data_IF_238614450407
#
_entry.id   IF_238614450407
#
_cell.length_a   1.000
_cell.length_b   1.000
_cell.length_c   1.000
_cell.angle_alpha   90.00
_cell.angle_beta   90.00
_cell.angle_gamma   90.00
#
_symmetry.space_group_name_H-M   'P 1'
#
loop_
_entity.id
_entity.type
_entity.pdbx_description
1 polymer ?
#
# COMPACT_ATOMS: atom_id res chain seq x y z
N UNK A 1 -29.27 7.11 65.88
CA UNK A 1 -29.69 8.04 64.91
C UNK A 1 -28.70 7.11 63.91
N UNK A 2 -27.86 6.47 62.92
CA UNK A 2 -26.81 6.64 62.27
C UNK A 2 -27.42 7.30 60.73
N UNK A 3 -26.35 8.06 60.76
CA UNK A 3 -26.25 8.90 59.25
C UNK A 3 -26.44 8.07 58.32
N UNK A 4 -27.45 7.48 57.11
CA UNK A 4 -27.32 7.18 55.48
C UNK A 4 -26.67 8.72 55.30
N UNK A 5 -25.50 8.08 54.94
CA UNK A 5 -24.94 8.82 53.55
C UNK A 5 -25.12 8.19 52.12
N UNK A 6 -25.79 9.29 51.61
CA UNK A 6 -26.19 9.02 50.20
C UNK A 6 -25.16 8.94 49.32
N UNK A 7 -24.17 7.82 49.16
CA UNK A 7 -23.76 7.72 48.21
C UNK A 7 -24.15 8.03 46.87
N UNK A 8 -23.59 9.56 46.32
CA UNK A 8 -23.55 10.10 45.20
C UNK A 8 -23.27 9.37 44.17
N UNK A 9 -23.31 8.32 43.02
CA UNK A 9 -22.57 7.90 42.41
C UNK A 9 -21.39 9.12 41.56
N UNK A 10 -20.69 9.00 41.86
CA UNK A 10 -19.26 9.75 41.02
C UNK A 10 -19.56 9.99 39.29
N UNK A 11 -20.23 11.57 39.47
CA UNK A 11 -20.63 11.33 37.67
C UNK A 11 -19.16 12.00 37.23
N UNK A 12 -19.70 10.98 35.84
CA UNK A 12 -18.33 11.17 34.81
C UNK A 12 -18.05 12.08 34.64
N UNK A 13 -16.85 12.07 34.29
CA UNK A 13 -16.40 13.81 33.57
C UNK A 13 -15.58 13.33 32.61
N UNK A 14 -15.11 12.55 31.87
CA UNK A 14 -14.51 11.61 31.08
C UNK A 14 -15.19 12.14 29.55
N UNK A 15 -14.62 12.41 28.71
CA UNK A 15 -14.85 12.74 27.34
C UNK A 15 -15.19 11.33 26.82
N UNK A 16 -15.94 11.30 25.66
CA UNK A 16 -15.41 9.79 24.82
C UNK A 16 -14.40 9.72 23.98
N UNK A 17 -13.42 8.82 23.69
CA UNK A 17 -12.90 8.67 22.51
C UNK A 17 -13.36 7.91 21.66
N UNK A 18 -12.93 8.14 20.53
CA UNK A 18 -12.91 7.42 19.42
C UNK A 18 -11.82 6.57 19.03
N UNK A 19 -12.53 5.05 19.07
CA UNK A 19 -11.77 3.75 19.19
C UNK A 19 -11.63 3.65 17.97
N UNK A 20 -12.58 3.69 17.22
CA UNK A 20 -12.06 3.30 15.47
C UNK A 20 -13.21 3.84 14.32
N UNK A 21 -12.33 4.33 13.39
CA UNK A 21 -13.15 4.93 12.17
C UNK A 21 -12.64 4.11 10.85
N UNK A 22 -13.93 4.09 9.91
CA UNK A 22 -13.61 2.98 9.04
C UNK A 22 -14.48 3.29 8.13
N UNK A 23 -13.61 3.53 6.97
CA UNK A 23 -14.92 3.63 5.10
C UNK A 23 -15.30 2.47 5.39
N UNK A 24 -16.40 2.60 5.09
CA UNK A 24 -17.30 1.27 4.81
C UNK A 24 -17.12 1.39 2.63
N UNK A 25 -18.20 2.23 2.20
CA UNK A 25 -18.25 2.33 0.50
C UNK A 25 -17.70 3.93 0.72
N UNK A 26 -18.07 3.95 -0.69
CA UNK A 26 -18.32 5.88 -0.94
C UNK A 26 -19.07 6.65 -0.50
N UNK A 27 -20.29 6.27 0.16
CA UNK A 27 -20.97 7.22 1.00
C UNK A 27 -20.97 7.19 2.04
N UNK A 28 -20.36 5.89 2.80
CA UNK A 28 -20.65 5.48 4.11
C UNK A 28 -19.36 5.51 4.76
N UNK A 29 -19.46 5.76 5.86
CA UNK A 29 -17.96 5.71 7.40
C UNK A 29 -19.00 5.47 8.44
N UNK A 30 -18.05 4.62 9.33
CA UNK A 30 -18.55 4.38 10.52
C UNK A 30 -17.91 5.09 11.71
N UNK A 31 -17.74 5.58 12.69
CA UNK A 31 -17.16 5.76 14.15
C UNK A 31 -17.77 5.22 15.30
N UNK A 32 -16.51 4.58 15.80
CA UNK A 32 -16.55 3.49 17.12
C UNK A 32 -16.67 4.05 17.99
N UNK A 33 -16.90 4.63 19.62
CA UNK A 33 -16.01 5.41 20.63
C UNK A 33 -16.14 4.06 22.15
N UNK A 34 -15.55 5.21 22.65
CA UNK A 34 -15.24 4.16 23.75
C UNK A 34 -16.73 3.71 24.67
N UNK A 35 -17.55 4.85 24.39
CA UNK A 35 -19.08 4.50 24.93
C UNK A 35 -19.84 4.92 23.85
N UNK A 36 -21.20 4.75 24.23
CA UNK A 36 -22.78 5.43 23.89
C UNK A 36 -22.42 6.94 23.40
N UNK A 37 -22.42 7.57 22.57
CA UNK A 37 -22.65 8.63 22.42
C UNK A 37 -23.50 9.30 21.06
N UNK A 38 -24.06 10.50 21.55
CA UNK A 38 -24.45 11.29 20.15
C UNK A 38 -23.87 12.09 19.24
N UNK A 39 -23.65 12.01 18.01
CA UNK A 39 -22.84 12.63 17.56
C UNK A 39 -23.55 13.85 16.72
N UNK A 40 -22.89 15.34 16.91
CA UNK A 40 -23.54 16.77 16.45
C UNK A 40 -22.88 17.25 15.24
N UNK A 41 -23.43 18.27 14.97
CA UNK A 41 -22.42 19.16 14.08
C UNK A 41 -21.68 18.67 12.95
N UNK A 42 -22.22 17.18 12.41
CA UNK A 42 -21.18 16.56 11.62
C UNK A 42 -21.04 17.40 10.10
N UNK A 43 -19.81 17.66 9.64
CA UNK A 43 -19.74 18.12 8.28
C UNK A 43 -18.70 17.30 7.74
N UNK A 44 -18.10 17.42 6.34
CA UNK A 44 -17.23 16.99 5.46
C UNK A 44 -17.13 17.88 4.64
N UNK A 45 -15.68 18.06 4.72
CA UNK A 45 -15.01 18.87 3.97
C UNK A 45 -13.83 18.23 3.05
N UNK A 46 -13.40 18.46 2.12
CA UNK A 46 -12.43 18.46 1.02
C UNK A 46 -12.74 17.63 -0.14
N UNK A 47 -12.76 17.23 -1.17
CA UNK A 47 -13.13 16.75 -2.25
C UNK A 47 -12.45 17.37 -3.71
N UNK A 48 -11.92 18.60 -3.09
CA UNK A 48 -11.70 18.80 -4.31
C UNK A 48 -9.94 18.64 -5.38
N UNK A 49 -11.00 18.12 -6.14
CA UNK A 49 -9.47 17.84 -7.47
C UNK A 49 -9.07 18.94 -8.13
N UNK A 50 -9.58 19.89 -8.41
CA UNK A 50 -9.26 21.20 -9.19
C UNK A 50 -10.49 22.44 -8.88
N UNK A 51 -11.66 22.62 -8.69
CA UNK A 51 -12.79 23.56 -8.27
C UNK A 51 -12.95 23.81 -7.25
N UNK A 52 -12.39 23.66 -6.42
CA UNK A 52 -12.48 24.03 -4.71
C UNK A 52 -13.79 24.56 -3.87
N UNK A 53 -14.48 23.46 -4.69
CA UNK A 53 -16.09 23.24 -3.94
C UNK A 53 -15.78 22.30 -2.67
N UNK A 54 -16.16 22.26 -1.80
CA UNK A 54 -16.54 22.25 -0.44
C UNK A 54 -17.21 21.16 -0.70
N UNK A 55 -17.12 19.86 -0.05
CA UNK A 55 -18.12 18.76 0.01
C UNK A 55 -18.80 18.87 1.33
N UNK A 56 -20.08 19.36 0.82
CA UNK A 56 -21.11 19.37 1.91
C UNK A 56 -21.65 18.10 1.83
N UNK A 57 -21.52 17.22 2.50
CA UNK A 57 -22.29 15.79 2.09
C UNK A 57 -22.82 15.03 3.17
N UNK A 58 -22.95 15.20 4.36
CA UNK A 58 -23.73 14.42 5.44
C UNK A 58 -25.22 14.30 4.85
N UNK A 59 -25.78 13.20 4.60
CA UNK A 59 -27.02 13.34 4.57
C UNK A 59 -27.90 12.70 5.71
N UNK A 60 -27.51 11.29 6.16
CA UNK A 60 -28.06 11.03 7.92
C UNK A 60 -26.73 10.26 8.85
N UNK A 61 -27.09 10.42 9.99
CA UNK A 61 -26.57 9.76 10.80
C UNK A 61 -27.26 8.50 11.85
N UNK A 62 -26.57 7.46 11.90
CA UNK A 62 -27.39 6.40 12.43
C UNK A 62 -26.84 5.97 13.49
N UNK A 63 -27.26 6.32 14.78
CA UNK A 63 -26.41 5.64 15.99
C UNK A 63 -26.32 3.41 16.02
N UNK A 64 -25.44 3.83 16.23
CA UNK A 64 -24.88 1.99 17.21
C UNK A 64 -24.97 2.19 18.16
N UNK A 65 -24.58 0.72 18.93
CA UNK A 65 -24.49 0.61 20.38
C UNK A 65 -23.77 1.73 20.75
N UNK A 66 -22.24 1.91 20.18
CA UNK A 66 -20.95 2.71 20.89
C UNK A 66 -20.22 3.83 19.87
N UNK A 67 -21.45 4.00 19.17
CA UNK A 67 -20.76 5.10 17.84
C UNK A 67 -22.03 5.57 17.09
N UNK A 68 -21.61 5.69 15.72
CA UNK A 68 -22.51 6.15 14.68
C UNK A 68 -22.24 5.36 13.12
N UNK A 69 -23.23 5.19 12.34
CA UNK A 69 -23.17 4.83 10.69
C UNK A 69 -23.46 6.34 9.79
N UNK A 70 -22.65 7.03 9.25
CA UNK A 70 -22.63 8.18 9.22
C UNK A 70 -22.99 8.22 7.34
N UNK A 71 -23.75 8.57 6.82
CA UNK A 71 -23.95 8.61 5.14
C UNK A 71 -23.95 9.74 4.44
N UNK A 72 -23.42 10.01 3.49
CA UNK A 72 -23.03 10.85 2.81
C UNK A 72 -24.13 10.95 1.29
N UNK A 73 -24.79 12.45 1.08
CA UNK A 73 -25.35 12.62 -0.29
C UNK A 73 -25.35 12.37 -1.11
N UNK A 74 -23.80 12.20 -1.52
CA UNK A 74 -23.11 12.18 -3.06
C UNK A 74 -22.20 11.24 -2.59
N UNK A 75 -21.30 9.95 -3.61
CA UNK A 75 -20.37 9.73 -3.39
C UNK A 75 -19.19 10.44 -3.33
N UNK A 76 -17.84 9.39 -1.97
CA UNK A 76 -16.99 10.20 -2.56
C UNK A 76 -16.13 9.45 -3.45
N UNK A 77 -14.89 10.93 -3.78
CA UNK A 77 -14.13 10.69 -4.93
C UNK A 77 -12.87 9.63 -4.63
N UNK A 78 -12.59 8.57 -5.53
CA UNK A 78 -11.84 7.65 -4.86
C UNK A 78 -10.42 8.28 -4.75
N UNK A 79 -9.92 7.80 -3.64
CA UNK A 79 -8.58 8.66 -2.95
C UNK A 79 -7.90 10.04 -3.18
N UNK A 80 -9.57 10.48 -3.34
CA UNK A 80 -9.26 12.31 -2.82
C UNK A 80 -9.22 12.03 -1.60
N UNK A 81 -8.99 13.47 -0.41
CA UNK A 81 -9.12 13.31 0.86
C UNK A 81 -9.78 13.90 1.30
N UNK A 82 -10.86 13.43 2.32
CA UNK A 82 -11.68 14.25 3.24
C UNK A 82 -11.02 14.17 4.17
N UNK A 83 -12.14 15.03 5.09
CA UNK A 83 -12.53 15.18 6.67
C UNK A 83 -13.61 15.41 7.42
N UNK A 84 -13.72 14.32 8.01
CA UNK A 84 -15.17 14.32 8.87
C UNK A 84 -15.15 15.19 10.18
N UNK A 85 -15.64 16.23 10.49
CA UNK A 85 -15.62 17.21 11.35
C UNK A 85 -17.08 16.68 12.58
N UNK A 86 -16.89 16.99 13.92
CA UNK A 86 -18.24 16.62 14.59
C UNK A 86 -18.19 16.35 16.31
N UNK A 87 -19.40 16.28 17.08
CA UNK A 87 -18.90 16.64 18.28
C UNK A 87 -19.62 15.33 19.04
N UNK A 88 -18.76 14.73 19.46
CA UNK A 88 -19.31 13.33 19.87
C UNK A 88 -19.70 13.65 21.35
N UNK A 89 -21.10 13.65 22.04
CA UNK A 89 -21.39 13.75 23.49
C UNK A 89 -21.70 12.29 24.24
N UNK A 90 -21.20 12.24 24.78
CA UNK A 90 -21.93 11.12 26.17
C UNK A 90 -23.57 11.29 27.02
N UNK A 91 -23.51 10.20 27.52
CA UNK A 91 -24.79 10.59 28.13
C UNK A 91 -24.60 11.35 29.54
N UNK A 92 -23.76 11.74 29.87
CA UNK A 92 -22.94 12.44 31.06
C UNK A 92 -22.88 13.86 30.94
N UNK A 93 -22.78 14.59 29.63
CA UNK A 93 -22.96 15.72 28.48
C UNK A 93 -20.91 15.99 28.53
N UNK A 94 -20.27 15.24 28.78
CA UNK A 94 -19.10 15.07 28.31
C UNK A 94 -19.20 15.21 26.97
N UNK A 95 -17.90 16.14 26.17
CA UNK A 95 -18.19 16.16 24.80
C UNK A 95 -16.63 15.96 24.13
N UNK A 96 -16.50 15.24 23.12
CA UNK A 96 -15.47 15.17 22.17
C UNK A 96 -15.71 15.89 20.65
N UNK A 97 -15.07 17.57 20.78
CA UNK A 97 -14.50 17.72 19.54
C UNK A 97 -13.88 17.38 18.54
N UNK A 98 -14.29 16.11 17.39
CA UNK A 98 -13.42 15.56 16.51
C UNK A 98 -12.97 15.82 15.02
N UNK A 99 -12.28 15.57 14.05
CA UNK A 99 -11.49 15.74 12.79
C UNK A 99 -10.94 14.28 12.64
N UNK A 100 -11.61 13.46 11.78
CA UNK A 100 -11.09 12.32 11.08
C UNK A 100 -10.73 12.66 10.04
N UNK A 101 -9.51 12.45 9.36
CA UNK A 101 -9.28 12.06 7.94
C UNK A 101 -9.32 10.84 7.73
N UNK A 102 -10.02 11.02 6.02
CA UNK A 102 -9.78 9.85 5.37
C UNK A 102 -9.93 9.98 3.81
N UNK A 103 -9.73 9.18 2.97
CA UNK A 103 -10.12 8.92 1.67
C UNK A 103 -10.83 8.16 1.14
N UNK A 104 -11.33 8.49 -0.22
CA UNK A 104 -12.84 8.32 -0.73
C UNK A 104 -12.38 6.95 -1.43
N UNK A 105 -13.49 6.37 -0.60
CA UNK A 105 -13.44 4.86 -0.99
C UNK A 105 -13.07 4.28 -2.58
N UNK A 106 -12.27 3.11 -2.68
CA UNK A 106 -11.92 2.32 -3.73
C UNK A 106 -12.72 1.38 -3.98
N UNK A 107 -13.81 1.13 -4.42
CA UNK A 107 -15.26 0.01 -4.91
C UNK A 107 -14.25 -0.86 -6.30
N UNK A 108 -13.22 -0.46 -6.38
CA UNK A 108 -13.14 -1.42 -7.63
C UNK A 108 -11.55 -1.39 -7.61
N UNK A 109 -11.05 -1.74 -6.27
CA UNK A 109 -9.20 -1.72 -6.40
C UNK A 109 -8.73 -2.93 -7.86
N UNK A 110 -7.77 -2.19 -8.26
CA UNK A 110 -6.73 -2.95 -9.26
C UNK A 110 -6.39 -4.32 -8.83
N UNK A 111 -6.29 -5.46 -9.13
CA UNK A 111 -5.84 -6.36 -8.73
C UNK A 111 -3.80 -6.44 -9.61
N UNK A 112 -2.72 -6.43 -8.81
CA UNK A 112 -2.09 -7.05 -9.14
C UNK A 112 -1.01 -7.65 -8.53
N UNK A 113 -0.07 -7.85 -8.94
CA UNK A 113 1.18 -8.88 -8.59
C UNK A 113 2.67 -8.30 -8.94
N UNK A 114 3.50 -8.94 -8.17
CA UNK A 114 5.23 -8.18 -8.28
C UNK A 114 5.54 -9.06 -9.41
N UNK A 115 6.28 -7.89 -10.02
CA UNK A 115 6.59 -8.83 -11.34
C UNK A 115 8.31 -8.63 -11.09
N UNK A 116 8.59 -7.58 -11.02
CA UNK A 116 10.56 -7.38 -11.16
C UNK A 116 11.25 -6.37 -9.93
N UNK A 117 11.91 -6.96 -9.49
CA UNK A 117 12.51 -5.54 -8.14
C UNK A 117 13.85 -5.80 -8.50
N UNK A 118 14.41 -4.26 -8.65
CA UNK A 118 15.59 -4.27 -8.68
C UNK A 118 16.63 -3.44 -6.94
N UNK A 119 16.98 -4.28 -6.57
CA UNK A 119 17.99 -3.36 -5.19
C UNK A 119 18.97 -2.48 -5.45
N UNK A 120 19.50 -3.16 -6.91
CA UNK A 120 21.28 -1.97 -7.20
C UNK A 120 20.66 -0.12 -7.90
N UNK A 121 21.91 0.37 -7.33
CA UNK A 121 21.50 1.76 -7.85
C UNK A 121 22.47 2.28 -8.47
N UNK A 122 22.79 3.44 -9.05
CA UNK A 122 23.76 4.24 -9.91
C UNK A 122 23.31 5.45 -9.81
N UNK A 123 23.98 6.43 -10.21
CA UNK A 123 23.93 8.01 -10.14
C UNK A 123 23.16 8.27 -11.40
N UNK A 124 22.67 7.32 -12.35
CA UNK A 124 21.83 7.27 -13.63
C UNK A 124 20.62 6.38 -13.32
N UNK A 125 20.36 5.12 -11.79
CA UNK A 125 19.63 4.45 -11.50
C UNK A 125 19.11 4.45 -10.82
N UNK A 126 17.70 3.93 -10.30
CA UNK A 126 17.38 4.18 -8.35
C UNK A 126 16.61 2.50 -9.10
N UNK A 127 16.86 2.33 -7.29
CA UNK A 127 15.75 0.86 -7.20
C UNK A 127 14.38 1.07 -7.49
N UNK A 128 14.05 -0.39 -8.33
CA UNK A 128 12.07 -0.08 -8.16
C UNK A 128 12.04 -1.26 -8.32
N UNK A 129 10.72 -1.23 -7.69
CA UNK A 129 9.10 -2.42 -8.09
C UNK A 129 8.55 -2.31 -8.87
N UNK A 130 8.26 -3.16 -9.62
CA UNK A 130 7.84 -3.57 -10.28
C UNK A 130 6.31 -4.50 -10.31
N UNK A 131 5.64 -3.98 -11.00
CA UNK A 131 4.09 -4.94 -10.74
C UNK A 131 3.28 -4.86 -12.33
N UNK A 132 2.39 -5.83 -12.23
CA UNK A 132 1.97 -6.48 -13.13
C UNK A 132 0.46 -6.24 -12.87
N UNK A 133 -0.63 -5.84 -13.34
CA UNK A 133 -2.11 -6.04 -13.63
C UNK A 133 -2.43 -7.02 -13.84
N UNK A 134 -3.21 -7.57 -12.85
CA UNK A 134 -4.11 -9.40 -13.27
C UNK A 134 -5.56 -8.72 -13.32
N UNK A 135 -5.93 -7.64 -12.68
CA UNK A 135 -7.80 -7.32 -13.00
C UNK A 135 -7.29 -5.57 -13.11
N UNK A 136 -8.09 -5.35 -14.44
CA UNK A 136 -8.50 -3.62 -14.59
C UNK A 136 -9.47 -3.16 -13.17
N UNK A 137 -8.94 -2.04 -12.64
CA UNK A 137 -8.89 -1.42 -11.47
C UNK A 137 -8.98 0.43 -11.15
N UNK A 138 -9.25 0.85 -9.86
CA UNK A 138 -8.22 1.98 -9.57
C UNK A 138 -7.27 1.37 -8.16
N UNK A 139 -6.03 1.88 -8.47
CA UNK A 139 -4.97 1.94 -7.67
C UNK A 139 -4.98 2.59 -6.05
N UNK A 140 -6.04 3.32 -5.78
CA UNK A 140 -5.98 4.04 -4.87
C UNK A 140 -6.25 2.99 -3.38
N UNK A 141 -5.35 3.45 -2.29
CA UNK A 141 -5.16 2.31 -1.27
C UNK A 141 -4.20 1.24 -1.03
N UNK A 142 -3.72 0.89 -2.46
CA UNK A 142 -2.70 -0.20 -2.69
C UNK A 142 -1.12 0.14 -2.24
N UNK A 143 -0.65 -0.82 -1.29
CA UNK A 143 0.69 -0.22 -1.00
C UNK A 143 1.74 -1.17 -1.12
N UNK A 144 2.87 -0.67 -1.53
CA UNK A 144 4.33 -1.38 -1.43
C UNK A 144 5.07 -1.31 -0.10
N UNK A 145 5.20 -2.31 0.55
CA UNK A 145 5.72 -2.08 1.94
C UNK A 145 7.12 -3.06 1.64
N UNK A 146 8.25 -2.60 2.33
CA UNK A 146 9.62 -3.49 2.50
C UNK A 146 9.50 -3.93 4.15
N UNK A 147 9.42 -5.03 4.40
CA UNK A 147 9.38 -5.35 6.10
C UNK A 147 10.69 -4.97 6.69
N UNK A 148 11.88 -4.79 5.54
CA UNK A 148 13.12 -4.09 6.44
C UNK A 148 13.12 -2.46 6.30
N UNK A 149 12.42 -1.92 5.87
CA UNK A 149 12.29 -0.65 6.00
C UNK A 149 11.02 0.04 6.73
N UNK A 150 10.00 -1.09 6.73
CA UNK A 150 8.66 -0.64 7.31
C UNK A 150 7.99 0.49 6.77
N UNK A 151 6.66 0.97 7.41
CA UNK A 151 6.02 1.78 7.10
C UNK A 151 6.36 2.98 6.63
N UNK A 152 7.36 3.71 7.00
CA UNK A 152 8.05 4.88 7.08
C UNK A 152 8.31 5.20 5.42
N UNK A 153 8.81 4.08 4.96
CA UNK A 153 9.47 4.04 3.68
C UNK A 153 7.85 2.92 2.46
N UNK A 154 6.97 2.96 2.69
CA UNK A 154 6.25 2.45 1.87
C UNK A 154 5.97 3.32 0.62
N UNK A 155 5.31 2.72 0.01
CA UNK A 155 5.04 3.38 -1.38
C UNK A 155 3.28 3.36 -1.55
N UNK A 156 2.88 4.24 -1.07
CA UNK A 156 1.31 4.36 -1.82
C UNK A 156 1.21 4.53 -3.02
N UNK A 157 0.14 3.91 -3.71
CA UNK A 157 -0.22 4.48 -5.35
C UNK A 157 -1.33 5.42 -4.86
N UNK A 158 -0.95 6.37 -5.70
CA UNK A 158 -2.25 7.46 -6.59
C UNK A 158 -3.46 6.76 -7.14
N UNK A 159 -4.32 7.50 -6.78
CA UNK A 159 -6.00 6.81 -7.62
C UNK A 159 -5.61 6.79 -8.99
N UNK A 160 -5.41 5.87 -9.78
CA UNK A 160 -5.20 5.61 -11.29
C UNK A 160 -5.89 4.74 -11.46
N UNK A 161 -7.08 5.11 -12.15
CA UNK A 161 -7.45 3.84 -13.23
C UNK A 161 -6.13 3.19 -14.35
N UNK A 162 -6.05 1.62 -14.41
CA UNK A 162 -5.24 0.84 -15.04
C UNK A 162 -5.76 -0.35 -15.52
N UNK A 163 -5.49 -0.86 -16.47
CA UNK A 163 -5.86 -2.16 -17.21
C UNK A 163 -5.23 -3.22 -16.83
N UNK A 164 -5.98 -3.96 -16.97
CA UNK A 164 -5.38 -5.92 -17.13
C UNK A 164 -4.30 -5.88 -18.29
N UNK A 165 -2.97 -6.20 -17.67
CA UNK A 165 -2.37 -6.57 -18.86
C UNK A 165 -1.17 -4.98 -18.81
N UNK A 166 -1.26 -4.42 -17.95
CA UNK A 166 -0.32 -2.83 -17.98
C UNK A 166 0.76 -3.28 -16.82
N UNK A 167 1.85 -2.71 -16.97
CA UNK A 167 3.55 -2.89 -16.40
C UNK A 167 3.50 -1.78 -15.34
N UNK A 168 3.55 -1.52 -14.29
CA UNK A 168 3.97 -0.12 -13.86
C UNK A 168 4.96 -0.16 -12.72
N UNK A 169 5.58 0.54 -12.87
CA UNK A 169 7.46 0.28 -12.21
C UNK A 169 7.38 1.96 -11.51
N UNK A 170 7.55 1.23 -10.33
CA UNK A 170 7.73 2.02 -9.52
C UNK A 170 9.11 2.56 -8.53
N UNK A 171 9.42 3.33 -9.19
CA UNK A 171 10.93 4.00 -8.71
C UNK A 171 10.75 4.42 -7.47
N UNK A 172 11.48 3.02 -6.25
CA UNK A 172 11.28 3.31 -5.01
C UNK A 172 12.00 4.10 -3.99
N UNK A 173 13.07 5.61 -5.03
CA UNK A 173 13.41 6.66 -4.85
C UNK A 173 13.75 7.16 -5.58
N UNK A 174 13.70 9.01 -5.52
CA UNK A 174 14.29 10.34 -6.38
C UNK A 174 15.57 10.35 -6.62
N UNK A 175 16.30 10.94 -7.43
CA UNK A 175 17.97 10.76 -7.42
C UNK A 175 17.67 11.86 -6.54
N UNK A 176 19.07 12.27 -6.04
CA UNK A 176 20.05 13.33 -5.55
C UNK A 176 19.64 14.46 -6.01
N UNK A 177 19.55 15.95 -5.63
CA UNK A 177 19.23 17.18 -6.40
C UNK A 177 19.59 17.37 -7.77
N UNK A 178 21.52 16.76 -7.09
CA UNK A 178 21.94 17.46 -8.49
C UNK A 178 21.53 16.42 -9.79
N UNK A 179 21.35 15.28 -9.53
CA UNK A 179 21.11 14.43 -10.71
C UNK A 179 19.70 14.37 -10.75
N UNK A 180 18.71 15.07 -10.24
CA UNK A 180 17.54 15.21 -10.65
C UNK A 180 17.20 16.49 -11.99
N UNK A 181 18.07 17.26 -12.22
CA UNK A 181 17.91 18.30 -13.00
C UNK A 181 18.31 17.48 -14.72
N UNK A 182 18.43 16.49 -14.42
CA UNK A 182 19.17 15.59 -15.70
C UNK A 182 18.23 14.80 -16.26
N UNK A 183 17.07 13.81 -15.01
CA UNK A 183 16.04 12.73 -15.23
C UNK A 183 14.93 13.30 -15.06
N UNK A 184 14.08 13.59 -15.75
CA UNK A 184 12.62 13.95 -15.49
C UNK A 184 12.04 12.60 -15.09
N UNK A 185 12.03 12.93 -13.62
CA UNK A 185 11.10 12.08 -12.81
C UNK A 185 9.73 12.39 -12.59
N UNK A 186 9.04 12.27 -13.26
CA UNK A 186 7.17 12.83 -13.39
C UNK A 186 6.17 11.30 -12.82
N UNK A 187 5.36 11.37 -12.28
CA UNK A 187 4.93 10.52 -12.32
C UNK A 187 3.50 10.66 -13.18
N UNK A 188 3.59 9.34 -13.55
CA UNK A 188 2.90 9.24 -14.63
C UNK A 188 1.09 9.10 -14.27
N UNK A 189 0.30 10.05 -13.63
CA UNK A 189 -0.97 9.81 -13.06
C UNK A 189 -2.00 9.59 -14.43
N UNK A 190 -1.51 10.56 -15.25
CA UNK A 190 -2.27 10.41 -16.89
C UNK A 190 -2.38 9.73 -17.64
N UNK A 191 -2.91 9.57 -18.76
CA UNK A 191 -3.30 9.41 -19.88
C UNK A 191 -1.82 8.60 -20.87
N UNK A 192 -1.16 9.60 -20.53
CA UNK A 192 0.74 10.08 -21.37
C UNK A 192 1.65 9.38 -20.38
N UNK A 193 1.68 8.12 -20.60
CA UNK A 193 2.84 6.97 -20.64
C UNK A 193 4.22 7.29 -20.85
N UNK A 194 4.56 8.95 -21.96
CA UNK A 194 5.88 8.91 -22.29
C UNK A 194 6.35 10.37 -21.58
N UNK A 195 5.40 10.83 -20.47
CA UNK A 195 6.43 12.12 -19.47
C UNK A 195 7.44 12.20 -19.15
N UNK A 196 7.76 10.63 -17.98
CA UNK A 196 9.15 10.22 -17.88
C UNK A 196 10.02 10.23 -18.76
N UNK A 197 11.29 10.41 -18.51
CA UNK A 197 12.15 10.39 -19.61
C UNK A 197 13.68 9.85 -19.30
N UNK A 198 13.65 9.86 -17.43
CA UNK A 198 14.64 9.03 -16.53
C UNK A 198 14.90 7.91 -17.20
N UNK A 199 16.15 7.00 -16.36
CA UNK A 199 16.90 5.97 -16.88
C UNK A 199 15.71 5.21 -16.53
N UNK A 200 15.71 4.19 -16.95
CA UNK A 200 14.67 3.24 -17.11
C UNK A 200 13.40 3.48 -17.25
N UNK A 201 13.10 4.47 -17.86
CA UNK A 201 11.63 4.40 -17.92
C UNK A 201 11.24 3.90 -19.78
N UNK A 202 10.03 3.67 -19.33
CA UNK A 202 9.47 2.83 -20.76
C UNK A 202 8.34 3.61 -21.06
N UNK A 203 8.03 4.41 -21.79
CA UNK A 203 7.05 4.84 -22.87
C UNK A 203 5.76 4.34 -22.91
N UNK A 204 5.67 2.92 -23.16
CA UNK A 204 4.38 2.35 -23.28
C UNK A 204 3.89 1.84 -21.98
N UNK A 205 4.96 2.04 -20.69
CA UNK A 205 4.06 1.35 -19.58
C UNK A 205 4.08 2.94 -18.78
N UNK A 206 3.69 2.45 -17.14
CA UNK A 206 3.39 3.46 -16.20
C UNK A 206 4.88 3.81 -15.50
N UNK A 207 5.28 4.96 -15.24
CA UNK A 207 6.60 4.94 -14.23
C UNK A 207 6.08 5.86 -13.32
N UNK A 208 6.20 5.78 -12.05
CA UNK A 208 5.49 6.64 -11.18
C UNK A 208 7.01 6.59 -9.79
N UNK A 209 7.03 7.62 -8.87
CA UNK A 209 8.40 7.85 -8.27
C UNK A 209 7.80 7.90 -6.93
N UNK A 210 8.77 6.97 -5.90
CA UNK A 210 8.45 7.40 -4.31
C UNK A 210 9.47 8.65 -3.87
N UNK A 211 8.98 9.68 -3.19
CA UNK A 211 9.52 11.09 -2.70
C UNK A 211 10.43 10.52 -2.21
N UNK A 212 10.97 9.24 -1.47
CA UNK A 212 12.14 8.92 -0.37
C UNK A 212 12.99 9.22 -1.29
N UNK A 213 13.95 10.31 -0.20
CA UNK A 213 15.31 10.26 -1.20
C UNK A 213 17.01 9.03 -0.52
N UNK A 214 15.91 8.25 0.00
CA UNK A 214 16.95 7.07 1.00
C UNK A 214 16.24 5.50 0.04
N UNK A 215 17.51 4.30 0.44
CA UNK A 215 16.53 3.47 0.14
C UNK A 215 15.71 3.06 1.13
N UNK A 216 14.69 2.35 0.32
CA UNK A 216 13.38 1.57 0.61
C UNK A 216 12.99 0.06 0.01
N UNK A 217 14.40 -0.74 -0.63
CA UNK A 217 14.54 -1.88 -0.74
C UNK A 217 15.31 -2.75 -0.41
N UNK A 218 15.45 -3.76 0.31
CA UNK A 218 16.94 -4.34 0.99
C UNK A 218 17.51 -5.38 0.14
N UNK A 219 18.97 -5.57 0.29
CA UNK A 219 19.13 -6.65 -0.87
C UNK A 219 18.54 -8.06 -0.67
N UNK A 220 17.75 -8.31 1.00
CA UNK A 220 17.41 -8.81 1.63
C UNK A 220 16.14 -8.62 2.05
N UNK A 221 14.77 -9.06 1.67
CA UNK A 221 13.73 -8.41 2.33
C UNK A 221 12.00 -9.14 2.25
N UNK A 222 11.43 -9.25 2.97
CA UNK A 222 10.14 -9.34 2.20
C UNK A 222 9.05 -8.21 1.86
N UNK A 223 9.12 -8.24 0.94
CA UNK A 223 8.38 -7.59 0.03
C UNK A 223 6.65 -7.61 0.43
N UNK A 224 5.77 -6.96 0.53
CA UNK A 224 4.41 -7.15 0.13
C UNK A 224 3.88 -5.99 -0.72
N UNK A 225 2.91 -6.43 -1.32
CA UNK A 225 1.85 -5.67 -2.28
C UNK A 225 0.28 -6.07 -1.59
N UNK A 226 -0.19 -4.74 -1.28
CA UNK A 226 -1.33 -4.70 0.14
C UNK A 226 -2.41 -3.83 -0.33
N UNK A 227 -3.55 -4.19 0.35
CA UNK A 227 -4.60 -3.03 0.66
C UNK A 227 -4.31 -2.56 1.68
N UNK A 228 -4.29 -1.28 2.00
CA UNK A 228 -4.05 -0.40 3.26
C UNK A 228 -5.42 -0.53 4.31
N UNK A 229 -6.73 -0.73 3.92
CA UNK A 229 -7.71 -0.80 4.01
C UNK A 229 -8.92 -1.70 3.40
N UNK A 230 -9.10 -3.04 4.19
CA UNK A 230 -8.18 -3.94 5.03
C UNK A 230 -7.59 -4.34 4.87
N UNK A 231 -6.07 -4.30 5.60
CA UNK A 231 -4.84 -4.77 5.63
C UNK A 231 -4.88 -6.56 4.98
N UNK A 232 -4.75 -6.20 3.86
CA UNK A 232 -4.83 -8.03 3.16
C UNK A 232 -3.65 -7.93 2.24
N UNK A 233 -2.60 -8.69 2.48
CA UNK A 233 -1.90 -9.30 1.11
C UNK A 233 -2.60 -9.49 -0.09
N UNK A 234 -2.01 -9.01 -1.07
CA UNK A 234 -2.52 -8.92 -2.57
C UNK A 234 -1.55 -10.15 -3.30
N UNK A 235 -0.11 -9.77 -3.09
CA UNK A 235 1.00 -10.54 -3.09
C UNK A 235 2.24 -10.33 -2.68
N UNK A 236 3.07 -11.26 -2.37
CA UNK A 236 4.45 -10.85 -1.80
C UNK A 236 5.69 -11.44 -2.44
N UNK A 237 6.95 -11.14 -2.13
CA UNK A 237 7.97 -12.23 -2.11
C UNK A 237 8.93 -12.23 -0.83
N UNK A 238 9.59 -13.41 -0.79
CA UNK A 238 10.47 -13.29 0.23
C UNK A 238 11.68 -14.04 -0.25
N UNK A 239 12.61 -12.81 -0.38
CA UNK A 239 14.14 -13.30 -0.82
C UNK A 239 15.62 -13.15 0.69
N UNK A 240 16.64 -13.69 0.09
CA UNK A 240 17.75 -13.61 0.75
C UNK A 240 19.25 -13.38 -0.01
N UNK A 241 20.10 -12.95 -0.03
CA UNK A 241 21.36 -12.38 -0.66
C UNK A 241 21.69 -13.36 -0.97
N UNK A 242 22.14 -14.33 -0.11
CA UNK A 242 23.43 -15.60 0.00
C UNK A 242 22.26 -17.16 0.17
N UNK A 243 21.00 -17.04 0.84
CA UNK A 243 20.66 -18.39 1.01
C UNK A 243 21.27 -18.77 2.68
N UNK A 244 21.82 -17.96 3.35
CA UNK A 244 22.44 -18.54 4.26
C UNK A 244 21.85 -17.76 5.45
N UNK A 245 21.28 -17.25 5.37
CA UNK A 245 20.11 -15.97 6.81
C UNK A 245 19.63 -17.21 7.17
N UNK A 246 19.38 -17.51 8.49
CA UNK A 246 18.58 -18.34 9.06
C UNK A 246 17.36 -17.84 10.30
N UNK A 247 17.27 -16.83 10.16
CA UNK A 247 16.27 -15.57 10.76
C UNK A 247 16.43 -14.37 9.88
N UNK A 248 15.03 -13.38 9.77
CA UNK A 248 14.81 -11.97 9.21
C UNK A 248 15.27 -11.56 10.04
N UNK A 249 16.28 -10.11 10.07
CA UNK A 249 16.97 -9.41 10.76
C UNK A 249 16.03 -8.05 11.10
N UNK A 250 14.84 -8.21 10.63
CA UNK A 250 13.96 -7.42 11.57
C UNK A 250 12.56 -7.93 11.64
N UNK A 251 11.74 -7.56 12.86
CA UNK A 251 10.73 -8.35 12.96
C UNK A 251 9.04 -8.31 11.92
N UNK A 252 9.68 -6.94 11.29
CA UNK A 252 8.11 -6.50 10.47
C UNK A 252 8.47 -7.61 9.33
N UNK A 253 10.00 -8.19 8.83
CA UNK A 253 9.96 -8.95 7.56
C UNK A 253 9.50 -10.65 8.28
N UNK A 254 9.61 -10.79 9.76
CA UNK A 254 9.17 -12.39 9.98
C UNK A 254 7.27 -12.36 9.99
N UNK A 255 6.65 -10.98 10.47
CA UNK A 255 5.34 -10.98 10.70
C UNK A 255 4.59 -10.79 9.19
N UNK A 256 5.44 -10.30 8.30
CA UNK A 256 5.00 -10.24 6.84
C UNK A 256 5.36 -11.80 6.23
N UNK A 257 6.51 -12.30 6.46
CA UNK A 257 6.43 -13.90 6.12
C UNK A 257 5.30 -14.99 6.20
N UNK A 258 5.12 -14.83 7.30
CA UNK A 258 4.40 -15.40 8.44
C UNK A 258 2.59 -15.39 7.72
N UNK A 259 2.44 -14.09 7.83
CA UNK A 259 1.30 -13.69 6.88
C UNK A 259 1.40 -13.77 5.47
N UNK A 260 2.40 -14.23 4.94
CA UNK A 260 2.48 -14.13 3.42
C UNK A 260 2.37 -15.66 3.22
N UNK A 261 2.32 -16.26 4.26
CA UNK A 261 2.01 -18.20 4.12
C UNK A 261 1.00 -18.60 4.26
N UNK A 262 0.96 -17.90 5.85
CA UNK A 262 -0.54 -18.06 6.02
C UNK A 262 -1.97 -17.76 5.71
N UNK A 263 -2.01 -16.91 4.72
CA UNK A 263 -2.47 -16.18 3.60
C UNK A 263 -2.67 -17.46 2.47
N UNK A 264 -1.78 -18.01 2.15
CA UNK A 264 -1.33 -18.66 0.85
C UNK A 264 -1.06 -18.04 0.23
N UNK A 265 -0.81 -16.47 -0.01
CA UNK A 265 0.13 -16.10 -0.85
C UNK A 265 1.48 -16.44 -1.28
N UNK A 266 2.26 -16.73 -0.76
CA UNK A 266 3.36 -17.40 -0.57
C UNK A 266 3.66 -18.89 -0.66
N UNK A 267 3.39 -19.49 -1.48
CA UNK A 267 4.47 -21.27 -1.31
C UNK A 267 5.81 -21.79 -1.07
N UNK A 268 6.03 -21.65 0.08
CA UNK A 268 7.30 -21.74 0.56
C UNK A 268 6.83 -21.83 2.61
N UNK A 269 8.48 -21.88 3.08
CA UNK A 269 8.53 -21.28 4.59
C UNK A 269 8.58 -19.99 5.00
N UNK A 270 8.26 -19.35 5.99
CA UNK A 270 8.35 -18.03 6.44
C UNK A 270 9.83 -17.79 6.54
N UNK A 271 10.57 -18.80 6.83
CA UNK A 271 12.21 -19.03 7.66
C UNK A 271 12.89 -18.67 6.03
N UNK A 272 14.33 -17.47 6.25
CA UNK A 272 14.57 -16.93 4.99
C UNK A 272 15.59 -17.66 4.28
N UNK A 273 16.39 -18.98 5.22
CA UNK A 273 17.01 -20.16 4.34
C UNK A 273 16.63 -20.81 2.94
N UNK A 274 15.10 -20.98 3.47
CA UNK A 274 14.12 -21.73 2.36
C UNK A 274 13.16 -20.85 1.04
N UNK A 275 14.12 -19.94 1.14
CA UNK A 275 13.42 -18.87 0.25
C UNK A 275 14.21 -18.42 -1.10
N UNK A 276 13.66 -17.35 -2.00
CA UNK A 276 14.33 -17.05 -3.02
C UNK A 276 15.94 -16.29 -2.86
N UNK A 277 16.35 -17.09 -3.51
CA UNK A 277 18.01 -17.04 -3.37
C UNK A 277 18.39 -15.66 -4.72
N UNK A 278 18.78 -14.48 -3.77
CA UNK A 278 18.81 -13.08 -4.66
C UNK A 278 20.48 -13.24 -5.41
N UNK A 279 21.26 -14.39 -5.06
CA UNK A 279 22.48 -14.19 -5.64
C UNK A 279 22.87 -12.96 -6.40
N UNK A 280 23.64 -12.40 -6.34
CA UNK A 280 24.28 -11.29 -7.30
C UNK A 280 23.34 -10.12 -7.65
N UNK A 281 22.34 -9.61 -6.90
CA UNK A 281 21.52 -8.97 -6.09
C UNK A 281 22.41 -8.25 -5.43
N UNK A 282 23.12 -7.02 -5.69
CA UNK A 282 23.64 -6.21 -4.31
C UNK A 282 23.57 -4.55 -4.69
N UNK A 283 23.50 -3.75 -4.08
CA UNK A 283 23.55 -2.60 -4.26
C UNK A 283 24.24 -1.64 -5.20
N UNK A 284 25.29 -2.70 -5.98
CA UNK A 284 26.30 -2.45 -6.89
C UNK A 284 25.81 -2.63 -8.02
N UNK A 285 24.68 -3.54 -8.12
CA UNK A 285 24.68 -4.28 -9.18
C UNK A 285 23.26 -3.57 -10.12
N UNK A 286 22.96 -2.76 -10.59
CA UNK A 286 22.43 -1.71 -11.15
C UNK A 286 21.60 -2.09 -13.00
N UNK A 287 21.82 -3.30 -13.30
CA UNK A 287 21.95 -4.20 -14.44
C UNK A 287 21.16 -5.53 -14.02
N UNK A 288 21.12 -5.42 -12.79
CA UNK A 288 20.72 -7.17 -12.32
C UNK A 288 19.23 -6.68 -11.26
N UNK A 289 18.17 -7.60 -11.64
CA UNK A 289 16.69 -7.52 -11.04
C UNK A 289 16.64 -9.37 -10.69
N UNK A 290 15.70 -8.70 -9.62
CA UNK A 290 14.81 -10.82 -9.25
C UNK A 290 13.92 -10.58 -9.94
N UNK A 291 13.34 -11.68 -10.97
CA UNK A 291 12.42 -11.08 -12.04
C UNK A 291 11.20 -12.55 -12.06
N UNK A 292 10.09 -12.45 -11.80
CA UNK A 292 9.43 -13.09 -11.76
C UNK A 292 9.19 -14.21 -13.12
N UNK A 293 9.19 -15.08 -13.14
CA UNK A 293 9.14 -15.92 -14.08
C UNK A 293 7.60 -16.46 -15.26
N UNK A 294 6.88 -16.65 -14.11
CA UNK A 294 5.67 -16.88 -14.19
C UNK A 294 4.45 -16.10 -14.65
N UNK A 295 4.68 -14.56 -15.16
CA UNK A 295 3.43 -13.07 -15.52
C UNK A 295 3.04 -13.78 -16.85
N UNK A 296 3.62 -14.59 -17.47
CA UNK A 296 2.89 -15.10 -19.32
C UNK A 296 1.83 -15.91 -18.62
N UNK A 297 2.42 -16.90 -17.63
CA UNK A 297 0.83 -18.38 -17.20
C UNK A 297 -0.17 -17.44 -15.97
N UNK A 298 0.20 -16.64 -15.58
CA UNK A 298 -0.75 -15.19 -14.71
C UNK A 298 -1.88 -14.83 -15.92
N UNK A 299 -1.13 -14.39 -17.02
CA UNK A 299 -1.71 -13.44 -18.08
C UNK A 299 -2.51 -14.27 -18.62
N UNK A 300 -2.95 -15.83 -18.87
CA UNK A 300 -3.20 -16.46 -19.39
C UNK A 300 -4.35 -17.05 -18.42
N UNK A 301 -4.22 -17.71 -16.85
CA UNK A 301 -5.14 -18.18 -16.64
C UNK A 301 -5.71 -17.68 -15.03
N UNK A 302 -5.24 -16.41 -14.56
CA UNK A 302 -5.89 -15.19 -13.65
C UNK A 302 -6.90 -14.27 -14.53
N UNK A 303 -7.91 -14.67 -15.18
CA UNK A 303 -8.71 -13.63 -15.44
C UNK A 303 -9.44 -12.95 -14.05
N UNK A 304 -9.41 -12.61 -13.09
CA UNK A 304 -9.69 -11.22 -12.36
C UNK A 304 -10.57 -11.10 -11.21
N UNK A 305 -11.34 -12.65 -10.57
CA UNK A 305 -11.71 -13.14 -9.33
C UNK A 305 -10.86 -12.79 -8.31
N UNK A 306 -11.02 -12.24 -7.13
CA UNK A 306 -10.58 -12.73 -5.96
C UNK A 306 -9.67 -13.60 -5.55
N UNK A 307 -9.72 -14.70 -6.81
CA UNK A 307 -8.76 -15.45 -6.34
C UNK A 307 -7.03 -15.51 -5.86
N UNK A 308 -6.66 -16.08 -5.11
CA UNK A 308 -5.35 -15.85 -4.50
C UNK A 308 -4.28 -16.50 -5.64
N UNK A 309 -3.57 -15.70 -6.31
CA UNK A 309 -2.32 -15.61 -7.01
C UNK A 309 -0.91 -16.25 -6.03
N UNK A 310 -0.67 -17.62 -5.85
CA UNK A 310 0.25 -17.86 -5.03
C UNK A 310 1.90 -17.70 -5.91
N UNK A 311 2.84 -17.23 -5.16
CA UNK A 311 3.86 -17.04 -5.69
C UNK A 311 4.79 -18.24 -4.77
N UNK A 312 5.98 -18.35 -5.46
CA UNK A 312 6.87 -19.32 -4.34
C UNK A 312 8.02 -19.31 -5.34
N UNK A 313 9.45 -19.97 -4.33
CA UNK A 313 10.66 -19.87 -4.88
C UNK A 313 11.24 -19.78 -6.34
N UNK A 314 10.44 -20.80 -6.69
CA UNK A 314 11.15 -21.21 -8.16
C UNK A 314 10.52 -20.29 -8.96
N UNK A 315 9.37 -19.66 -9.07
CA UNK A 315 8.69 -18.36 -10.12
C UNK A 315 9.66 -17.54 -9.97
N UNK A 316 10.97 -17.15 -9.45
CA UNK A 316 11.78 -16.04 -9.31
C UNK A 316 13.17 -16.00 -9.61
N UNK A 317 13.61 -15.76 -10.43
CA UNK A 317 15.33 -15.83 -10.94
C UNK A 317 15.74 -14.55 -11.08
N UNK A 318 17.57 -14.27 -10.50
CA UNK A 318 17.90 -13.35 -11.24
C UNK A 318 18.41 -13.15 -12.48
N UNK A 319 18.21 -11.72 -12.92
CA UNK A 319 18.57 -11.74 -14.41
C UNK A 319 19.57 -10.86 -14.78
N UNK A 320 20.46 -11.16 -15.77
CA UNK A 320 21.31 -10.54 -16.20
C UNK A 320 20.86 -8.75 -16.44
N UNK A 321 19.53 -8.94 -17.34
CA UNK A 321 18.81 -7.33 -17.66
C UNK A 321 17.66 -7.31 -16.79
N UNK A 322 17.55 -6.14 -16.61
CA UNK A 322 16.00 -5.24 -16.20
C UNK A 322 15.61 -4.96 -17.15
N UNK A 323 14.08 -5.27 -16.99
CA UNK A 323 13.31 -5.31 -18.34
C UNK A 323 11.96 -4.34 -17.99
N UNK A 324 12.19 -3.02 -17.10
CA UNK A 324 11.11 -2.04 -16.36
C UNK A 324 10.09 -2.05 -17.60
N UNK A 325 8.80 -2.09 -17.26
CA UNK A 325 7.43 -1.99 -18.07
C UNK A 325 7.19 -3.34 -19.21
N UNK A 326 7.64 -4.58 -19.74
CA UNK A 326 7.69 -4.96 -20.01
C UNK A 326 7.83 -6.22 -19.66
N UNK A 327 7.58 -7.42 -20.72
CA UNK A 327 7.78 -8.93 -19.99
C UNK A 327 9.47 -9.26 -19.45
N UNK A 328 9.50 -9.87 -18.32
CA UNK A 328 10.42 -10.38 -17.88
C UNK A 328 11.52 -10.95 -18.76
N UNK A 329 13.13 -10.78 -18.37
CA UNK A 329 13.78 -11.19 -19.19
C UNK A 329 13.83 -12.82 -18.59
N UNK A 330 14.48 -13.99 -19.50
CA UNK A 330 14.77 -15.12 -18.89
C UNK A 330 16.09 -15.23 -18.84
N UNK A 331 16.67 -14.00 -19.38
CA UNK A 331 18.62 -14.57 -19.73
C UNK A 331 18.86 -14.36 -17.65
N UNK A 332 19.31 -15.74 -17.06
CA UNK A 332 19.49 -16.01 -15.79
C UNK A 332 20.64 -15.73 -15.61
N UNK A 333 21.03 -14.56 -14.62
CA UNK A 333 22.40 -14.64 -13.77
C UNK A 333 22.91 -15.52 -13.45
N UNK A 334 24.17 -16.16 -13.26
CA UNK A 334 24.75 -16.83 -12.47
C UNK A 334 26.13 -16.55 -12.01
N UNK A 335 25.87 -16.68 -10.79
CA UNK A 335 27.08 -16.15 -9.78
C UNK A 335 27.79 -16.82 -10.29
N UNK A 336 30.03 -16.67 -10.37
CA UNK A 336 30.62 -17.57 -10.83
C UNK A 336 31.39 -17.64 -8.68
N UNK A 337 31.29 -18.23 -8.51
CA UNK A 337 31.45 -18.83 -6.78
C UNK A 337 33.16 -18.79 -7.37
N UNK A 338 33.88 -17.54 -6.89
CA UNK A 338 35.63 -17.65 -6.51
C UNK A 338 35.85 -18.49 -5.80
#
# INVERSE_FOLDING_TARGET
MTEEGFDIPDKDTEPPLISSFRVIDSRTVEITCSEPVLLNNLAVSGGCAEDNTEYNGVAACSSTATGAIISFSEPTLVGVPYSLHGVALDASGNSLEFSQSFRGFNENPARMVLSEIRVGASKKKVEYVEVYVVKSGNTSGLEIVSGNYGESKKYVFPAIEVKQGDFITVHMKTYDKEDQELQNCVDETGSNLAKATATDTNPASRDLWNSATKRSVASSDVLVLRNSAPMKLMDAILYTQSGSETVWEKKLQQEFAEAAVSQGIWQGSSSPSSNCIADGITTAAAARSLSRQNIGMIKEHYTGDDAIIPASPTDWIVVKKVTPGALNSTDRFIAVKK
#
